data_IF_198045949046
#
_entry.id   IF_198045949046
#
_cell.length_a   1.000
_cell.length_b   1.000
_cell.length_c   1.000
_cell.angle_alpha   90.00
_cell.angle_beta   90.00
_cell.angle_gamma   90.00
#
_symmetry.space_group_name_H-M   'P 1'
#
loop_
_entity.id
_entity.type
_entity.pdbx_description
1 polymer ?
#
# COMPACT_ATOMS: atom_id res chain seq x y z
N UNK A 1 -3.26 5.33 -3.30
CA UNK A 1 -3.35 3.78 -3.17
C UNK A 1 -3.73 3.55 -1.55
N UNK A 2 -3.67 4.34 -0.53
CA UNK A 2 -4.12 4.19 0.63
C UNK A 2 -5.41 3.99 0.82
N UNK A 3 -6.25 4.83 -0.14
CA UNK A 3 -7.77 4.78 -0.71
C UNK A 3 -8.07 3.49 -0.85
N UNK A 4 -7.63 3.07 -2.38
CA UNK A 4 -8.03 1.38 -2.52
C UNK A 4 -8.18 0.80 -1.47
N UNK A 5 -6.59 0.75 -1.01
CA UNK A 5 -6.52 -0.39 0.57
C UNK A 5 -7.76 0.04 1.85
N UNK A 6 -8.15 0.94 1.40
CA UNK A 6 -9.32 1.22 2.46
C UNK A 6 -10.67 1.01 2.28
N UNK A 7 -10.72 0.55 0.72
CA UNK A 7 -12.55 -0.19 0.55
C UNK A 7 -12.08 -1.88 1.26
N UNK A 8 -13.31 -2.03 2.01
CA UNK A 8 -13.65 -3.09 2.77
C UNK A 8 -13.28 -4.55 2.41
N UNK A 9 -13.56 -4.46 0.59
CA UNK A 9 -13.53 -6.22 -0.26
C UNK A 9 -11.87 -5.85 -0.48
N UNK A 10 -11.18 -5.09 -0.18
CA UNK A 10 -10.07 -5.00 -0.72
C UNK A 10 -8.80 -5.04 0.08
N UNK A 11 -7.78 -6.24 0.04
CA UNK A 11 -7.12 -7.13 1.09
C UNK A 11 -5.75 -6.81 0.68
N UNK A 12 -5.09 -6.43 -0.33
CA UNK A 12 -3.73 -6.19 -0.60
C UNK A 12 -3.80 -5.45 -1.95
N UNK A 13 -2.88 -5.33 -2.87
CA UNK A 13 -2.55 -4.60 -3.96
C UNK A 13 -1.06 -5.16 -4.84
N UNK A 14 -1.71 -5.71 -6.19
CA UNK A 14 -0.26 -5.75 -6.90
C UNK A 14 0.28 -4.93 -7.15
N UNK A 15 1.93 -4.60 -6.74
CA UNK A 15 2.68 -3.66 -7.10
C UNK A 15 3.79 -3.52 -8.34
N UNK A 16 3.81 -3.15 -9.60
CA UNK A 16 4.80 -2.84 -10.69
C UNK A 16 5.72 -2.38 -9.92
N UNK A 17 6.02 -1.65 -11.10
CA UNK A 17 7.44 -0.95 -10.81
C UNK A 17 7.49 0.13 -9.76
N UNK A 18 7.10 0.61 -8.84
CA UNK A 18 7.39 0.60 -7.22
C UNK A 18 7.62 -0.06 -6.10
N UNK A 19 7.41 -1.43 -6.65
CA UNK A 19 8.16 -2.29 -5.89
C UNK A 19 9.80 -2.45 -5.82
N UNK A 20 10.60 -1.66 -7.14
CA UNK A 20 12.00 -1.86 -7.38
C UNK A 20 12.70 -0.73 -6.64
N UNK A 21 11.87 0.28 -6.09
CA UNK A 21 12.17 1.21 -4.69
C UNK A 21 11.83 0.86 -3.26
N UNK A 22 12.72 0.42 -2.55
CA UNK A 22 12.64 -0.17 -1.42
C UNK A 22 11.78 1.16 0.06
N UNK A 23 12.32 2.40 -0.91
CA UNK A 23 12.24 3.43 -0.04
C UNK A 23 10.60 3.66 -0.02
N UNK A 24 10.29 3.79 -1.59
CA UNK A 24 8.75 3.80 -2.07
C UNK A 24 8.01 2.75 -2.00
N UNK A 25 8.06 1.14 -1.80
CA UNK A 25 7.54 -0.04 -1.16
C UNK A 25 7.07 0.19 0.29
N UNK A 26 8.34 0.66 0.69
CA UNK A 26 7.95 0.53 2.23
C UNK A 26 6.75 1.88 2.64
N UNK A 27 6.48 2.73 2.06
CA UNK A 27 5.66 3.86 2.13
C UNK A 27 4.18 2.97 1.56
N UNK A 28 4.32 2.10 1.02
CA UNK A 28 2.65 1.30 0.40
C UNK A 28 2.42 0.63 1.24
N UNK A 29 3.41 -0.38 1.86
CA UNK A 29 3.61 -1.74 2.67
C UNK A 29 2.68 -0.88 4.57
N UNK A 30 3.35 0.39 4.76
CA UNK A 30 3.41 0.90 5.78
C UNK A 30 1.47 1.28 5.80
N UNK A 31 0.73 1.08 4.82
CA UNK A 31 -0.76 1.89 4.68
C UNK A 31 -1.73 1.50 5.67
N UNK A 32 -1.01 0.36 6.56
CA UNK A 32 -2.00 0.14 7.79
C UNK A 32 -1.71 0.88 8.53
N UNK A 33 -0.50 1.32 9.32
CA UNK A 33 -0.22 1.68 10.24
C UNK A 33 -0.58 2.87 10.31
N UNK A 34 -1.31 4.12 9.47
CA UNK A 34 -1.66 5.46 9.74
C UNK A 34 -3.54 5.42 9.57
N UNK A 35 -3.62 4.35 10.13
CA UNK A 35 -5.28 3.93 10.46
C UNK A 35 -5.56 5.24 12.32
N UNK A 36 -5.55 6.42 12.21
CA UNK A 36 -5.60 7.06 13.26
C UNK A 36 -7.45 7.00 13.08
#
# INVERSE_FOLDING_TARGET
IAELMSQPDIDGALVGGASLDPAEFSRIVQFRLHRS
#
